data_IF_367432678383
#
_entry.id   IF_367432678383
#
_cell.length_a   1.000
_cell.length_b   1.000
_cell.length_c   1.000
_cell.angle_alpha   90.00
_cell.angle_beta   90.00
_cell.angle_gamma   90.00
#
_symmetry.space_group_name_H-M   'P 1'
#
loop_
_entity.id
_entity.type
_entity.pdbx_description
1 polymer ?
#
# COMPACT_ATOMS: atom_id res chain seq x y z
N UNK A 1 -31.54 -2.55 6.91
CA UNK A 1 -30.38 -4.38 7.07
C UNK A 1 -29.82 -3.79 8.47
N UNK A 2 -29.58 -2.65 8.81
CA UNK A 2 -29.07 -2.59 10.02
C UNK A 2 -29.67 -2.72 11.78
N UNK A 3 -30.61 -3.68 11.50
CA UNK A 3 -31.57 -3.79 12.79
C UNK A 3 -32.02 -5.77 12.95
N UNK A 4 -31.84 -6.40 12.38
CA UNK A 4 -32.30 -7.76 12.17
C UNK A 4 -31.29 -8.42 12.57
N UNK A 5 -31.50 -9.02 13.92
CA UNK A 5 -30.19 -9.88 14.98
C UNK A 5 -29.76 -10.99 13.88
N UNK A 6 -30.29 -11.72 13.08
CA UNK A 6 -30.07 -12.87 12.62
C UNK A 6 -28.58 -12.07 11.70
N UNK A 7 -28.72 -11.35 11.05
CA UNK A 7 -27.88 -10.82 10.18
C UNK A 7 -26.51 -10.44 10.87
N UNK A 8 -26.69 -10.10 12.46
CA UNK A 8 -25.74 -9.73 13.15
C UNK A 8 -24.19 -10.53 13.67
N UNK A 9 -24.92 -11.91 13.40
CA UNK A 9 -24.06 -12.67 13.85
C UNK A 9 -23.21 -13.30 12.38
N UNK A 10 -23.51 -12.80 11.55
CA UNK A 10 -23.02 -13.08 10.48
C UNK A 10 -21.53 -11.90 9.77
N UNK A 11 -21.31 -11.41 10.25
CA UNK A 11 -20.99 -9.64 9.65
C UNK A 11 -21.40 -9.09 8.93
N UNK A 12 -22.75 -9.09 8.43
CA UNK A 12 -23.32 -8.93 6.90
C UNK A 12 -23.46 -6.90 7.32
N UNK A 13 -23.97 -6.85 8.52
CA UNK A 13 -24.46 -5.43 9.26
C UNK A 13 -23.47 -4.84 8.90
N UNK A 14 -21.93 -5.12 9.37
CA UNK A 14 -20.89 -4.28 9.15
C UNK A 14 -20.52 -4.34 7.87
N UNK A 15 -20.83 -4.57 6.79
CA UNK A 15 -20.18 -4.69 5.70
C UNK A 15 -20.48 -3.76 5.13
N UNK A 16 -18.77 -3.35 4.29
CA UNK A 16 -18.41 -2.23 3.70
C UNK A 16 -18.91 -2.55 2.08
N UNK A 17 -19.00 -1.57 1.25
CA UNK A 17 -18.39 -1.66 -0.39
C UNK A 17 -16.97 -1.70 -0.40
N UNK A 18 -16.90 -2.41 -1.45
CA UNK A 18 -15.53 -2.54 -1.69
C UNK A 18 -14.39 -1.51 -2.11
N UNK A 19 -14.41 -0.35 -2.44
CA UNK A 19 -14.21 0.43 -2.17
C UNK A 19 -14.30 1.39 -0.83
N UNK A 20 -15.20 1.64 -0.15
CA UNK A 20 -15.18 2.00 1.09
C UNK A 20 -14.27 1.40 2.06
N UNK A 21 -13.87 -0.09 1.82
CA UNK A 21 -13.21 -1.15 2.61
C UNK A 21 -12.10 -0.72 2.81
N UNK A 22 -11.13 -0.47 1.03
CA UNK A 22 -9.90 -0.02 0.80
C UNK A 22 -9.45 1.30 1.57
N UNK A 23 -10.79 2.26 1.04
CA UNK A 23 -10.64 3.69 1.57
C UNK A 23 -10.62 3.40 3.10
N UNK A 24 -11.09 3.02 4.09
CA UNK A 24 -10.97 3.09 5.34
C UNK A 24 -9.60 2.72 5.88
N UNK A 25 -9.09 2.06 5.18
CA UNK A 25 -7.41 1.97 5.95
C UNK A 25 -6.36 3.08 5.51
N UNK A 26 -6.90 3.78 3.92
CA UNK A 26 -6.04 5.55 3.48
C UNK A 26 -6.23 6.05 4.57
N UNK A 27 -7.67 6.34 5.00
CA UNK A 27 -8.63 7.11 6.08
C UNK A 27 -7.71 6.79 7.37
N UNK A 28 -7.55 5.82 7.25
CA UNK A 28 -6.97 5.26 8.50
C UNK A 28 -5.20 5.43 8.83
N UNK A 29 -4.78 6.05 8.01
CA UNK A 29 -3.51 6.85 7.48
C UNK A 29 -2.42 5.67 7.17
N UNK A 30 -3.10 4.23 6.77
CA UNK A 30 -1.97 3.55 6.14
C UNK A 30 -1.62 3.61 4.80
N UNK A 31 -0.41 3.08 4.17
CA UNK A 31 0.00 3.15 2.86
C UNK A 31 0.37 2.05 2.24
N UNK A 32 0.24 1.96 0.75
CA UNK A 32 0.45 0.47 0.63
C UNK A 32 -0.75 -0.49 0.33
N UNK A 33 -1.70 0.39 0.56
CA UNK A 33 -2.99 -0.50 0.63
C UNK A 33 -3.44 -1.39 -1.02
N UNK A 34 -3.12 -2.80 -0.71
CA UNK A 34 -3.61 -3.74 -1.83
C UNK A 34 -4.31 -4.41 -1.76
N UNK A 35 -5.25 -4.93 -2.46
CA UNK A 35 -6.15 -5.80 -2.44
C UNK A 35 -5.77 -6.89 -3.36
N UNK A 36 -5.50 -8.09 -2.01
CA UNK A 36 -4.55 -9.11 -2.75
C UNK A 36 -5.85 -10.55 -3.30
N UNK A 37 -6.25 -10.45 -2.51
CA UNK A 37 -7.49 -11.81 -2.59
C UNK A 37 -9.14 -11.09 -3.13
N UNK A 38 -9.49 -11.28 -4.28
CA UNK A 38 -11.43 -11.03 -4.35
C UNK A 38 -12.33 -12.15 -4.56
N UNK A 39 -12.64 -12.95 -3.90
CA UNK A 39 -13.77 -13.78 -3.87
C UNK A 39 -14.71 -13.73 -5.20
N UNK A 40 -14.72 -14.58 -6.32
CA UNK A 40 -14.79 -14.45 -7.68
C UNK A 40 -16.64 -14.50 -6.99
N UNK A 41 -17.19 -15.66 -6.70
CA UNK A 41 -18.25 -16.28 -6.00
C UNK A 41 -18.42 -15.18 -4.71
N UNK A 42 -20.04 -15.05 -4.87
CA UNK A 42 -20.64 -14.41 -3.92
C UNK A 42 -20.87 -15.60 -2.60
N UNK A 43 -20.32 -15.35 -1.66
CA UNK A 43 -21.36 -16.52 -0.29
C UNK A 43 -22.46 -16.47 0.07
N UNK A 44 -22.78 -15.18 -0.13
CA UNK A 44 -24.48 -15.04 0.16
C UNK A 44 -24.83 -13.55 -0.56
N UNK A 45 -26.43 -13.46 -0.70
CA UNK A 45 -26.89 -12.75 -1.88
C UNK A 45 -28.58 -12.30 -0.48
N UNK A 46 -28.21 -11.06 -0.34
CA UNK A 46 -29.41 -10.23 0.49
C UNK A 46 -29.80 -9.11 -0.09
N UNK A 47 -30.89 -9.07 -0.68
CA UNK A 47 -32.13 -8.23 -0.93
C UNK A 47 -31.13 -7.56 -2.36
N UNK A 48 -31.04 -8.36 -3.60
CA UNK A 48 -30.26 -8.42 -4.53
C UNK A 48 -28.83 -7.62 -4.27
N UNK A 49 -28.35 -7.61 -3.22
CA UNK A 49 -26.54 -7.27 -2.45
C UNK A 49 -26.03 -8.73 -2.40
N UNK A 50 -24.94 -8.67 -3.08
CA UNK A 50 -23.84 -10.09 -3.05
C UNK A 50 -22.97 -9.42 -2.20
N UNK A 51 -23.00 -10.30 -1.19
CA UNK A 51 -21.20 -10.46 0.00
C UNK A 51 -20.36 -11.18 -0.42
N UNK A 52 -19.16 -10.49 -1.13
CA UNK A 52 -17.93 -11.46 -0.87
C UNK A 52 -17.05 -11.37 0.45
N UNK A 53 -15.50 -12.23 0.13
CA UNK A 53 -15.27 -12.14 0.81
C UNK A 53 -13.74 -11.14 0.17
N UNK A 54 -13.05 -9.94 0.92
CA UNK A 54 -12.07 -9.61 0.39
C UNK A 54 -10.57 -9.04 1.29
N UNK A 55 -9.54 -9.87 1.06
CA UNK A 55 -8.19 -9.45 1.52
C UNK A 55 -7.33 -8.28 1.17
N UNK A 56 -7.10 -7.25 2.16
CA UNK A 56 -6.34 -6.24 1.73
C UNK A 56 -5.45 -6.34 2.44
N UNK A 57 -4.19 -5.78 2.15
CA UNK A 57 -2.94 -5.73 2.95
C UNK A 57 -2.50 -3.98 2.91
N UNK A 58 -2.15 -3.72 4.41
CA UNK A 58 -1.90 -2.25 4.35
C UNK A 58 -0.30 -2.22 5.26
N UNK A 59 0.26 -1.18 5.45
CA UNK A 59 1.44 -0.99 5.88
C UNK A 59 1.28 0.16 6.81
N UNK A 60 2.01 0.22 7.88
CA UNK A 60 1.90 1.31 8.70
C UNK A 60 3.23 2.05 8.39
N UNK A 61 3.14 3.58 7.65
CA UNK A 61 4.17 4.42 7.52
C UNK A 61 5.33 4.15 8.72
N UNK A 62 6.68 4.18 7.91
CA UNK A 62 7.70 4.03 8.92
C UNK A 62 8.41 5.53 9.16
N UNK A 63 8.95 5.67 10.00
CA UNK A 63 9.38 6.84 10.60
C UNK A 63 10.88 6.82 10.63
N UNK A 64 11.44 8.00 9.31
CA UNK A 64 12.68 8.22 9.53
C UNK A 64 13.43 8.59 10.82
N UNK A 65 14.38 8.35 10.86
CA UNK A 65 15.40 9.24 11.82
C UNK A 65 15.55 10.47 10.70
N UNK A 66 15.70 11.51 11.93
CA UNK A 66 15.70 12.75 11.18
C UNK A 66 16.79 13.11 10.82
N UNK A 67 17.98 12.65 10.60
CA UNK A 67 19.46 12.57 10.50
C UNK A 67 19.72 11.75 9.19
N UNK A 68 18.60 10.94 8.42
CA UNK A 68 19.38 9.83 7.62
C UNK A 68 18.99 10.91 5.78
N UNK A 69 20.23 10.33 5.46
CA UNK A 69 20.64 11.28 4.17
C UNK A 69 19.25 10.81 2.95
N UNK A 70 19.02 11.33 1.89
CA UNK A 70 17.64 10.91 1.16
C UNK A 70 18.46 10.54 -0.10
N UNK A 71 17.43 10.43 -1.16
CA UNK A 71 18.01 9.47 -2.13
C UNK A 71 17.77 9.67 -3.62
N UNK A 72 17.56 9.07 -4.48
CA UNK A 72 16.47 9.30 -5.96
C UNK A 72 15.86 8.01 -5.86
N UNK A 73 14.66 8.23 -6.51
CA UNK A 73 13.87 7.17 -6.81
C UNK A 73 13.59 7.23 -8.41
N UNK A 74 13.35 5.92 -9.08
CA UNK A 74 12.81 6.00 -10.37
C UNK A 74 11.84 5.27 -9.99
N UNK A 75 10.70 5.34 -10.96
CA UNK A 75 9.30 4.29 -11.14
C UNK A 75 9.67 3.36 -12.48
N UNK A 76 9.97 2.48 -12.49
CA UNK A 76 9.80 1.42 -13.23
C UNK A 76 8.51 1.24 -14.33
N UNK A 77 7.34 1.78 -14.22
CA UNK A 77 6.78 1.66 -14.90
C UNK A 77 5.82 0.51 -14.55
N UNK A 78 4.54 0.01 -15.31
CA UNK A 78 3.75 0.23 -16.37
C UNK A 78 3.63 1.60 -17.02
N UNK A 79 2.38 2.18 -15.95
CA UNK A 79 1.87 3.26 -16.09
C UNK A 79 2.88 4.62 -16.33
N UNK A 80 2.12 5.63 -16.92
CA UNK A 80 2.87 6.69 -17.29
C UNK A 80 3.30 7.63 -15.72
N UNK A 81 2.30 8.00 -15.16
CA UNK A 81 3.31 8.72 -14.21
C UNK A 81 2.04 7.43 -12.90
N UNK A 82 2.74 7.80 -11.85
CA UNK A 82 2.01 7.43 -10.30
C UNK A 82 2.38 8.34 -9.15
N UNK A 83 1.02 8.21 -8.19
CA UNK A 83 1.37 9.34 -6.90
C UNK A 83 0.93 8.09 -5.89
N UNK A 84 1.62 8.93 -4.80
CA UNK A 84 1.77 8.22 -3.50
C UNK A 84 0.62 8.82 -2.58
N UNK A 85 0.65 8.57 -1.49
CA UNK A 85 -0.61 8.97 -0.45
C UNK A 85 -0.23 10.46 0.09
N UNK A 86 1.06 10.82 -0.12
CA UNK A 86 1.69 12.04 0.12
C UNK A 86 1.49 13.47 -1.25
N UNK A 87 0.89 12.84 -2.27
CA UNK A 87 0.73 13.37 -3.22
C UNK A 87 1.97 13.82 -4.69
N UNK A 88 3.09 13.20 -3.99
CA UNK A 88 3.87 12.95 -4.56
C UNK A 88 3.98 12.26 -6.10
N UNK A 89 3.95 13.00 -7.59
CA UNK A 89 4.35 12.00 -8.42
C UNK A 89 5.35 11.64 -9.29
N UNK A 90 5.52 10.01 -9.65
CA UNK A 90 6.61 9.72 -9.99
C UNK A 90 6.29 9.18 -11.50
N UNK A 91 7.16 9.67 -12.21
CA UNK A 91 6.72 9.60 -13.93
C UNK A 91 7.83 8.58 -14.24
N UNK A 92 7.68 7.59 -15.21
CA UNK A 92 8.11 6.00 -15.48
C UNK A 92 9.25 6.50 -16.57
N UNK A 93 10.58 6.25 -15.87
CA UNK A 93 11.68 6.28 -16.12
C UNK A 93 12.56 7.45 -15.70
N UNK A 94 11.63 8.93 -14.94
CA UNK A 94 12.46 9.77 -14.40
C UNK A 94 12.92 9.51 -13.19
N UNK A 95 14.05 10.10 -12.79
CA UNK A 95 14.95 10.25 -11.09
C UNK A 95 13.61 11.13 -10.64
N UNK A 96 13.54 10.70 -9.31
CA UNK A 96 12.78 11.82 -8.56
C UNK A 96 13.28 11.85 -6.92
N UNK A 97 13.88 12.87 -6.45
CA UNK A 97 14.49 13.38 -5.10
C UNK A 97 13.46 12.52 -4.21
N UNK A 98 13.92 12.01 -3.30
CA UNK A 98 13.04 11.78 -1.84
C UNK A 98 14.09 11.92 -0.88
N UNK A 99 13.00 11.91 0.57
CA UNK A 99 14.04 11.88 2.07
C UNK A 99 13.61 10.20 2.59
N UNK A 100 15.25 10.08 3.42
CA UNK A 100 15.45 8.73 3.64
C UNK A 100 14.39 7.85 4.29
N UNK A 101 12.90 8.23 4.25
CA UNK A 101 11.46 7.57 5.04
C UNK A 101 10.69 6.86 3.66
N UNK A 102 10.79 7.92 2.60
CA UNK A 102 10.39 7.18 1.76
C UNK A 102 11.48 6.51 0.42
N UNK A 103 12.98 6.93 0.59
CA UNK A 103 13.88 5.56 0.10
C UNK A 103 14.12 4.58 0.62
N UNK A 104 13.78 4.49 1.99
CA UNK A 104 13.30 2.93 2.51
C UNK A 104 11.99 2.54 2.52
N UNK A 105 10.54 3.03 2.25
CA UNK A 105 9.65 2.69 2.24
C UNK A 105 9.89 1.86 0.43
N UNK A 106 10.42 2.91 -0.72
CA UNK A 106 10.35 2.04 -1.96
C UNK A 106 10.95 1.26 -2.08
N UNK A 107 12.32 0.32 -1.07
CA UNK A 107 13.03 -0.38 -1.13
C UNK A 107 12.38 -1.33 -0.41
N UNK A 108 11.28 -1.54 -0.06
CA UNK A 108 10.27 -2.24 1.20
C UNK A 108 8.81 -2.99 0.61
N UNK A 109 8.24 -4.16 0.70
CA UNK A 109 7.13 -4.51 0.28
C UNK A 109 5.88 -3.41 0.47
N UNK A 110 4.96 -2.79 0.04
CA UNK A 110 4.54 -3.87 -1.39
C UNK A 110 5.08 -2.92 -2.47
N UNK A 111 5.89 -1.80 -2.49
CA UNK A 111 7.09 -1.28 -3.46
C UNK A 111 8.20 -2.06 -4.16
N UNK A 112 8.54 -2.86 -3.63
CA UNK A 112 9.88 -3.40 -4.00
C UNK A 112 9.40 -3.78 -5.28
N UNK A 113 10.40 -3.49 -6.49
CA UNK A 113 10.18 -4.26 -7.94
C UNK A 113 9.65 -2.96 -8.69
N UNK A 114 8.82 -1.59 -8.09
CA UNK A 114 7.98 -0.81 -8.44
C UNK A 114 9.32 0.36 -8.82
N UNK A 115 9.99 0.30 -7.78
CA UNK A 115 11.34 1.86 -8.26
C UNK A 115 12.60 0.84 -8.10
N UNK A 116 12.98 1.94 -8.38
CA UNK A 116 14.73 1.78 -8.60
C UNK A 116 14.98 2.16 -7.43
N UNK A 117 16.13 2.36 -6.32
CA UNK A 117 15.95 2.81 -5.57
C UNK A 117 17.24 3.18 -6.09
N UNK A 118 18.06 4.71 -5.65
CA UNK A 118 19.47 5.27 -5.64
C UNK A 118 19.94 6.42 -4.57
N UNK A 119 21.32 5.76 -3.98
CA UNK A 119 21.85 6.73 -3.13
C UNK A 119 22.20 8.00 -3.39
N UNK A 120 22.35 8.75 -2.51
CA UNK A 120 22.78 10.24 -2.15
C UNK A 120 23.94 10.45 -2.86
N UNK A 121 24.58 9.56 -3.82
CA UNK A 121 25.82 9.40 -4.71
C UNK A 121 25.38 8.76 -5.95
N UNK A 122 24.13 8.99 -5.64
CA UNK A 122 23.85 7.97 -7.29
C UNK A 122 24.08 6.81 -7.97
N UNK A 123 24.18 6.20 -7.00
CA UNK A 123 24.78 4.71 -7.22
C UNK A 123 22.93 3.22 -6.81
N UNK A 124 22.90 2.61 -7.15
CA UNK A 124 21.78 1.48 -7.32
C UNK A 124 22.04 1.01 -5.54
N UNK A 125 21.03 0.97 -4.94
CA UNK A 125 20.40 0.63 -3.61
C UNK A 125 19.71 -0.98 -4.15
N UNK A 126 20.61 -1.60 -4.75
CA UNK A 126 20.31 -2.87 -4.40
C UNK A 126 19.56 -3.58 -3.31
N UNK A 127 18.97 -4.31 -3.20
CA UNK A 127 17.81 -4.95 -2.03
C UNK A 127 19.20 -6.10 -1.45
N UNK A 128 20.10 -5.49 -0.31
CA UNK A 128 20.74 -6.31 0.80
C UNK A 128 19.88 -6.70 1.34
N UNK A 129 19.41 -7.60 1.30
CA UNK A 129 19.13 -8.86 2.44
C UNK A 129 19.56 -8.14 3.91
N UNK A 130 18.71 -7.15 4.55
CA UNK A 130 19.29 -6.73 5.93
C UNK A 130 19.41 -8.11 6.71
N UNK A 131 20.70 -8.48 6.79
CA UNK A 131 21.02 -9.88 8.15
C UNK A 131 20.93 -8.98 9.70
N UNK A 132 19.87 -8.98 10.41
CA UNK A 132 19.29 -8.45 11.27
C UNK A 132 20.89 -8.25 12.47
N UNK A 133 21.34 -7.52 12.15
CA UNK A 133 22.21 -6.62 13.05
C UNK A 133 22.36 -5.21 13.03
N UNK A 134 21.17 -4.76 13.69
CA UNK A 134 21.30 -3.60 14.23
C UNK A 134 22.04 -4.17 16.35
N UNK A 135 22.98 -3.41 16.27
CA UNK A 135 23.38 -3.29 17.61
C UNK A 135 24.26 -4.27 18.37
#
# INVERSE_FOLDING_TARGET
MQKDSELWSGCLSGALEESDFIQAFVEAGMIGVTSVVRQQEAWQTVNDIEFRSLTVIAYRPQEAPCCAAGGEVMYNGPFEEVSDESGMVFIRGERTGVDAGQLAMFNTAPYQNMFTCFDGAGADVSIRESDGDCC
#
